data_IF_399659964623
#
_entry.id   IF_399659964623
#
_cell.length_a   1.000
_cell.length_b   1.000
_cell.length_c   1.000
_cell.angle_alpha   90.00
_cell.angle_beta   90.00
_cell.angle_gamma   90.00
#
_symmetry.space_group_name_H-M   'P 1'
#
loop_
_entity.id
_entity.type
_entity.pdbx_description
1 polymer ?
#
# COMPACT_ATOMS: atom_id res chain seq x y z
N UNK A 1 0.13 7.77 -9.45
CA UNK A 1 1.27 7.36 -8.70
C UNK A 1 1.17 5.94 -7.82
N UNK A 2 1.46 4.65 -7.77
CA UNK A 2 1.41 3.83 -7.24
C UNK A 2 1.59 3.66 -6.11
N UNK A 3 0.56 2.85 -4.91
CA UNK A 3 0.82 3.27 -3.55
C UNK A 3 1.95 2.56 -2.99
N UNK A 4 2.51 1.28 -3.57
CA UNK A 4 3.67 1.07 -3.13
C UNK A 4 5.13 1.34 -3.58
N UNK A 5 5.15 2.61 -4.15
CA UNK A 5 6.18 3.57 -4.28
C UNK A 5 6.33 4.28 -2.98
N UNK A 6 4.95 4.69 -2.86
CA UNK A 6 4.91 5.98 -1.55
C UNK A 6 4.56 5.29 -0.69
N UNK A 7 4.60 4.11 -0.21
CA UNK A 7 4.61 3.08 0.86
C UNK A 7 5.24 1.61 0.64
N UNK A 8 6.27 2.10 0.61
CA UNK A 8 7.36 0.61 0.56
C UNK A 8 7.08 -0.82 1.33
N UNK A 9 7.00 -0.14 2.55
CA UNK A 9 6.46 -0.78 3.62
C UNK A 9 5.36 -1.88 3.37
N UNK A 10 4.59 -1.84 2.25
CA UNK A 10 3.37 -2.97 1.76
C UNK A 10 3.83 -3.54 1.05
N UNK A 11 5.09 -4.07 0.35
CA UNK A 11 6.13 -4.94 -0.06
C UNK A 11 6.14 -5.78 0.81
N UNK A 12 5.88 -5.75 2.50
CA UNK A 12 6.01 -6.87 3.21
C UNK A 12 5.06 -7.79 3.07
N UNK A 13 4.05 -7.32 2.89
CA UNK A 13 2.59 -8.28 2.57
C UNK A 13 2.95 -9.39 2.13
N UNK A 14 3.78 -9.23 0.73
CA UNK A 14 4.39 -10.84 0.40
C UNK A 14 4.70 -11.59 1.31
N UNK A 15 5.47 -11.48 2.09
CA UNK A 15 6.33 -12.35 3.53
C UNK A 15 5.07 -12.94 4.22
N UNK A 16 3.53 -12.21 4.13
CA UNK A 16 2.10 -12.75 5.04
C UNK A 16 2.49 -14.40 4.96
N UNK A 17 2.05 -15.55 5.70
CA UNK A 17 0.97 -16.61 5.98
C UNK A 17 -0.22 -16.31 4.95
N UNK A 18 -0.19 -16.98 3.84
CA UNK A 18 -1.48 -17.18 3.26
C UNK A 18 -2.35 -18.38 3.44
N UNK A 19 -1.70 -19.13 4.23
CA UNK A 19 -2.32 -20.38 4.55
C UNK A 19 -3.43 -20.05 6.19
N UNK A 20 -3.18 -18.76 6.41
CA UNK A 20 -4.23 -18.08 7.58
C UNK A 20 -5.51 -17.94 6.77
N UNK A 21 -6.72 -18.35 7.52
CA UNK A 21 -8.01 -18.53 6.55
C UNK A 21 -8.14 -16.37 7.01
N UNK A 22 -7.87 -15.87 7.65
CA UNK A 22 -8.01 -14.23 7.97
C UNK A 22 -7.33 -13.84 6.66
N UNK A 23 -5.65 -14.36 6.21
CA UNK A 23 -5.28 -13.54 5.16
C UNK A 23 -5.91 -14.03 3.92
N UNK A 24 -6.45 -15.08 3.80
CA UNK A 24 -7.20 -15.39 2.45
C UNK A 24 -8.41 -14.50 2.42
N UNK A 25 -9.03 -14.37 3.46
CA UNK A 25 -10.39 -13.65 3.59
C UNK A 25 -10.34 -12.22 3.08
N UNK A 26 -9.06 -11.85 3.78
CA UNK A 26 -8.68 -9.98 3.61
C UNK A 26 -8.39 -10.17 2.29
N UNK A 27 -7.80 -10.81 1.38
CA UNK A 27 -7.31 -10.85 -0.04
C UNK A 27 -8.34 -11.00 -1.05
N UNK A 28 -9.42 -12.23 -0.71
CA UNK A 28 -10.74 -11.65 -1.02
C UNK A 28 -11.43 -10.26 -1.01
N UNK A 29 -11.26 -9.91 0.06
CA UNK A 29 -12.33 -8.54 0.04
C UNK A 29 -11.41 -7.55 -0.62
N UNK A 30 -10.03 -7.38 -0.70
CA UNK A 30 -9.29 -6.28 -1.29
C UNK A 30 -9.64 -6.72 -3.07
N UNK A 31 -9.93 -8.08 -3.40
CA UNK A 31 -10.10 -7.90 -5.13
C UNK A 31 -11.73 -7.96 -5.42
N UNK A 32 -12.38 -8.04 -4.12
CA UNK A 32 -14.06 -7.59 -4.35
C UNK A 32 -14.41 -6.24 -4.58
N UNK A 33 -13.17 -5.39 -3.81
CA UNK A 33 -13.45 -3.56 -3.65
C UNK A 33 -12.86 -3.46 -4.57
N UNK A 34 -11.62 -4.01 -5.03
CA UNK A 34 -10.31 -3.06 -5.90
C UNK A 34 -11.42 -3.50 -6.90
N UNK A 35 -11.79 -4.91 -7.95
CA UNK A 35 -12.50 -5.27 -8.86
C UNK A 35 -13.53 -3.88 -9.50
N UNK A 36 -14.48 -3.22 -8.72
CA UNK A 36 -15.51 -2.37 -9.09
C UNK A 36 -14.71 -0.76 -8.86
N UNK A 37 -13.65 -0.98 -8.30
CA UNK A 37 -13.15 0.57 -8.27
C UNK A 37 -11.96 0.79 -9.57
N UNK A 38 -11.11 -0.79 -9.87
CA UNK A 38 -10.82 -0.41 -11.79
C UNK A 38 -11.82 -0.48 -12.58
N UNK A 39 -12.31 -0.94 -12.65
CA UNK A 39 -13.86 -1.04 -13.62
C UNK A 39 -14.87 0.01 -14.07
N UNK A 40 -14.88 1.01 -12.87
CA UNK A 40 -16.24 1.75 -12.70
C UNK A 40 -15.51 3.75 -12.38
N UNK A 41 -14.19 3.05 -11.37
CA UNK A 41 -13.75 4.49 -10.75
C UNK A 41 -12.33 5.44 -11.75
N UNK A 42 -11.84 4.41 -12.69
CA UNK A 42 -10.48 4.64 -13.29
C UNK A 42 -10.47 5.54 -13.75
N UNK A 43 -10.50 6.75 -13.37
CA UNK A 43 -10.41 8.29 -13.62
C UNK A 43 -8.60 8.56 -14.83
N UNK A 44 -7.64 7.75 -14.65
CA UNK A 44 -6.16 7.79 -15.42
C UNK A 44 -5.45 8.56 -14.30
N UNK A 45 -4.40 8.38 -14.87
CA UNK A 45 -3.09 8.22 -13.96
C UNK A 45 -2.57 9.37 -13.64
N UNK A 46 -3.11 10.33 -14.09
CA UNK A 46 -3.04 11.62 -13.31
C UNK A 46 -3.50 12.11 -11.46
N UNK A 47 -4.30 10.87 -11.17
CA UNK A 47 -4.64 10.89 -9.69
C UNK A 47 -3.43 11.03 -8.78
N UNK A 48 -2.75 11.84 -8.12
CA UNK A 48 -2.26 11.58 -6.86
C UNK A 48 -3.04 11.64 -5.68
N UNK A 49 -2.46 10.28 -5.25
CA UNK A 49 -2.91 9.99 -3.52
C UNK A 49 -3.62 8.49 -3.24
N UNK A 50 -4.42 8.86 -2.49
CA UNK A 50 -4.98 6.91 -1.83
C UNK A 50 -5.92 7.00 -1.80
N UNK A 51 -6.93 7.71 -2.78
CA UNK A 51 -8.83 7.24 -3.21
C UNK A 51 -8.75 6.42 -2.51
N UNK A 52 -8.84 5.47 -3.77
CA UNK A 52 -9.12 3.96 -4.10
C UNK A 52 -8.60 3.41 -3.05
N UNK A 53 -7.48 3.39 -2.53
CA UNK A 53 -6.64 2.46 -1.91
C UNK A 53 -7.68 2.71 -0.20
N UNK A 54 -8.09 3.44 -0.06
CA UNK A 54 -8.55 3.89 1.45
C UNK A 54 -10.10 2.80 1.36
N UNK A 55 -10.57 2.45 0.23
CA UNK A 55 -11.79 1.29 0.67
C UNK A 55 -11.48 0.12 0.76
N UNK A 56 -10.26 -0.29 0.49
CA UNK A 56 -9.63 -1.73 0.84
C UNK A 56 -8.36 -1.48 1.84
N UNK A 57 -8.26 -0.22 2.69
CA UNK A 57 -7.29 -0.44 2.99
C UNK A 57 -6.96 -1.51 4.87
N UNK A 58 -8.40 -1.39 5.54
CA UNK A 58 -8.51 -2.18 6.38
C UNK A 58 -8.17 -3.18 6.21
N UNK A 59 -8.45 -3.92 4.78
CA UNK A 59 -8.03 -5.12 4.75
C UNK A 59 -7.22 -5.51 4.51
N UNK A 60 -6.41 -4.33 3.78
CA UNK A 60 -4.74 -4.53 3.34
C UNK A 60 -4.16 -4.75 4.82
N UNK A 61 -4.19 -3.85 5.89
CA UNK A 61 -3.37 -3.86 7.01
C UNK A 61 -3.57 -5.13 7.85
N UNK A 62 -4.64 -5.84 7.43
CA UNK A 62 -4.56 -7.03 8.58
C UNK A 62 -2.91 -8.15 8.31
N UNK A 63 -3.09 -8.31 6.75
CA UNK A 63 -1.81 -9.53 6.53
C UNK A 63 -0.59 -8.49 6.70
N UNK A 64 -0.16 -7.11 6.45
CA UNK A 64 0.75 -6.31 7.19
C UNK A 64 1.59 -6.43 8.07
N UNK A 65 0.04 -6.55 9.01
CA UNK A 65 0.43 -6.25 10.26
C UNK A 65 1.04 -7.77 11.10
N UNK A 66 -0.01 -9.01 10.31
CA UNK A 66 1.25 -10.24 10.47
C UNK A 66 2.31 -10.80 9.82
N UNK A 67 2.59 -9.61 8.72
CA UNK A 67 4.16 -9.93 8.30
C UNK A 67 4.89 -9.25 9.33
N UNK A 68 4.73 -7.74 9.56
CA UNK A 68 5.90 -7.11 10.82
C UNK A 68 5.98 -7.97 11.57
N UNK A 69 5.60 -9.10 12.49
CA UNK A 69 5.31 -9.42 13.43
C UNK A 69 6.79 -10.61 13.19
N UNK A 70 7.03 -10.69 11.89
CA UNK A 70 8.34 -11.48 11.54
C UNK A 70 9.50 -10.42 10.92
N UNK A 71 9.65 -9.52 11.37
CA UNK A 71 10.63 -8.57 10.48
C UNK A 71 10.98 -7.81 11.63
N UNK A 72 12.66 -7.57 11.36
CA UNK A 72 12.99 -6.79 12.70
C UNK A 72 12.50 -4.89 12.36
N UNK A 73 12.39 -4.29 13.55
CA UNK A 73 12.32 -3.03 13.54
C UNK A 73 13.03 -2.40 13.14
N UNK A 74 14.63 -2.33 12.68
CA UNK A 74 15.34 -1.94 12.02
C UNK A 74 15.08 -1.78 10.36
N UNK A 75 14.68 -3.00 10.06
CA UNK A 75 13.93 -2.52 8.64
C UNK A 75 12.55 -2.82 8.50
N UNK A 76 11.76 -2.04 9.45
CA UNK A 76 10.76 -1.55 9.62
C UNK A 76 11.08 -0.19 9.14
N UNK A 77 11.59 0.28 9.61
CA UNK A 77 12.66 1.89 9.86
C UNK A 77 13.00 2.11 8.87
N UNK A 78 13.97 1.13 8.17
CA UNK A 78 13.89 1.71 7.23
C UNK A 78 13.11 1.77 6.13
N UNK A 79 12.03 1.05 6.12
CA UNK A 79 11.09 1.49 5.08
C UNK A 79 10.03 2.49 5.06
N UNK A 80 9.88 2.60 6.57
CA UNK A 80 9.00 3.70 6.81
C UNK A 80 10.00 4.75 6.20
N UNK A 81 11.28 5.26 6.66
CA UNK A 81 12.05 6.22 6.08
C UNK A 81 12.59 6.38 4.96
N UNK A 82 12.02 5.42 3.99
CA UNK A 82 12.37 5.87 2.19
C UNK A 82 10.85 6.00 1.52
N UNK A 83 10.01 5.21 2.52
CA UNK A 83 8.88 6.56 1.99
C UNK A 83 8.55 7.98 1.88
N UNK A 84 8.56 8.20 3.27
CA UNK A 84 8.84 9.68 3.89
C UNK A 84 10.09 10.34 2.58
N UNK A 85 11.12 9.96 2.48
CA UNK A 85 11.73 10.52 1.47
C UNK A 85 11.33 10.27 0.22
N UNK A 86 10.63 9.46 -0.37
CA UNK A 86 10.13 9.16 -1.30
C UNK A 86 9.09 10.41 -1.62
N UNK A 87 8.36 10.30 -0.47
CA UNK A 87 6.93 11.09 -0.52
C UNK A 87 7.76 12.59 -0.83
N UNK A 88 9.12 13.30 0.00
CA UNK A 88 9.19 14.88 0.12
C UNK A 88 9.91 15.02 -1.02
N UNK A 89 10.40 13.68 -1.58
CA UNK A 89 11.18 13.98 -3.19
C UNK A 89 9.77 14.65 -4.28
N UNK A 90 9.17 13.89 -4.28
CA UNK A 90 7.76 14.26 -5.15
C UNK A 90 7.09 15.86 -4.84
N UNK A 91 7.13 16.00 -3.64
CA UNK A 91 6.49 17.13 -3.20
C UNK A 91 7.29 18.30 -3.37
N UNK A 92 8.73 18.29 -3.28
CA UNK A 92 9.57 18.82 -3.44
C UNK A 92 9.28 19.32 -5.17
N UNK A 93 9.25 18.46 -6.08
CA UNK A 93 9.63 18.21 -7.45
C UNK A 93 8.31 19.27 -8.12
N UNK A 94 7.26 18.81 -7.87
CA UNK A 94 5.78 19.10 -7.59
C UNK A 94 5.47 20.73 -7.11
N UNK A 95 6.26 21.08 -6.32
CA UNK A 95 6.53 22.75 -5.52
C UNK A 95 7.84 22.96 -6.73
N UNK A 96 7.97 22.82 -7.53
CA UNK A 96 9.86 23.23 -8.65
C UNK A 96 8.85 23.54 -9.77
N UNK A 97 7.57 22.75 -10.00
CA UNK A 97 6.89 23.23 -11.46
C UNK A 97 7.62 21.90 -12.46
N UNK A 98 8.06 20.75 -12.15
CA UNK A 98 8.63 20.21 -13.13
C UNK A 98 8.49 18.95 -13.07
#
# INVERSE_FOLDING_TARGET
MSIFILSPILLLIVRTDSKRKIVKISFITILATLIPILLYYGIGWRQIGYRYALDFAPFLLIPLVIALKKINIKTIGILVLSGVLITWFFIFEFLAGL
#
